data_IF_639716040469
#
_entry.id   IF_639716040469
#
_cell.length_a   1.000
_cell.length_b   1.000
_cell.length_c   1.000
_cell.angle_alpha   90.00
_cell.angle_beta   90.00
_cell.angle_gamma   90.00
#
_symmetry.space_group_name_H-M   'P 1'
#
loop_
_entity.id
_entity.type
_entity.pdbx_description
1 polymer ?
#
# COMPACT_ATOMS: atom_id res chain seq x y z
N UNK A 1 12.18 80.03 11.61
CA UNK A 1 12.53 78.76 12.26
C UNK A 1 12.36 77.45 11.91
N UNK A 2 13.05 76.69 10.77
CA UNK A 2 12.59 75.73 10.01
C UNK A 2 11.69 74.74 10.88
N UNK A 3 10.69 73.99 10.70
CA UNK A 3 10.03 73.03 11.34
C UNK A 3 9.58 71.96 9.65
N UNK A 4 10.71 72.07 8.93
CA UNK A 4 10.31 71.36 7.80
C UNK A 4 11.60 69.94 7.30
N UNK A 5 12.21 69.61 8.49
CA UNK A 5 13.44 68.42 8.84
C UNK A 5 13.23 67.58 9.08
N UNK A 6 11.75 67.00 9.73
CA UNK A 6 11.45 65.56 10.02
C UNK A 6 10.46 64.61 9.40
N UNK A 7 9.74 65.14 8.26
CA UNK A 7 8.97 64.11 7.74
C UNK A 7 10.00 63.71 6.53
N UNK A 8 11.20 63.18 7.24
CA UNK A 8 11.33 62.00 5.88
C UNK A 8 12.04 61.09 6.40
N UNK A 9 11.72 59.90 6.75
CA UNK A 9 11.87 58.26 7.40
C UNK A 9 10.88 57.76 7.48
N UNK A 10 9.74 57.35 7.53
CA UNK A 10 8.81 56.85 7.88
C UNK A 10 9.16 55.89 6.63
N UNK A 11 9.60 54.93 6.41
CA UNK A 11 10.25 54.02 5.59
C UNK A 11 9.16 53.09 5.98
N UNK A 12 8.46 52.84 4.89
CA UNK A 12 6.63 51.96 4.58
C UNK A 12 7.37 50.33 4.36
N UNK A 13 8.45 49.69 5.26
CA UNK A 13 8.54 48.35 5.23
C UNK A 13 7.40 47.41 4.85
N UNK A 14 6.87 47.84 4.07
CA UNK A 14 6.21 46.67 3.24
C UNK A 14 6.48 45.59 3.35
N UNK A 15 5.85 44.34 4.51
CA UNK A 15 6.79 43.03 4.43
C UNK A 15 5.71 42.26 3.79
N UNK A 16 6.48 42.32 2.40
CA UNK A 16 5.14 41.03 1.67
C UNK A 16 5.50 39.94 2.48
N UNK A 17 4.80 39.01 3.19
CA UNK A 17 4.14 38.04 3.82
C UNK A 17 4.26 37.61 2.44
N UNK A 18 5.41 36.75 1.65
CA UNK A 18 4.77 35.64 0.90
C UNK A 18 4.50 34.74 1.88
N UNK A 19 2.70 34.55 1.14
CA UNK A 19 2.36 33.17 1.90
C UNK A 19 2.98 32.07 1.01
N UNK A 20 4.02 31.38 1.25
CA UNK A 20 4.30 30.35 0.47
C UNK A 20 3.24 29.57 1.13
N UNK A 21 2.14 29.66 0.40
CA UNK A 21 1.18 28.31 0.24
C UNK A 21 2.33 27.20 -0.08
N UNK A 22 2.93 26.58 1.11
CA UNK A 22 3.19 24.92 0.82
C UNK A 22 1.68 24.41 0.66
N UNK A 23 1.62 24.02 -0.71
CA UNK A 23 1.17 22.94 -1.65
C UNK A 23 1.85 21.59 -0.95
N UNK A 24 1.02 21.66 0.00
CA UNK A 24 1.32 20.12 0.34
C UNK A 24 0.89 19.31 -0.77
N UNK A 25 1.73 18.22 -2.02
CA UNK A 25 1.60 17.54 -2.76
C UNK A 25 1.32 16.40 -2.02
N UNK A 26 -0.25 16.67 -1.65
CA UNK A 26 -1.27 15.28 -1.14
C UNK A 26 -0.69 14.50 -2.43
N UNK A 27 0.12 13.38 -2.92
CA UNK A 27 -0.12 12.67 -4.06
C UNK A 27 -1.59 11.68 -4.30
N UNK A 28 -2.12 12.57 -4.89
CA UNK A 28 -3.47 12.21 -5.34
C UNK A 28 -3.68 10.56 -5.32
N UNK A 29 -4.58 10.14 -4.79
CA UNK A 29 -4.78 8.23 -4.30
C UNK A 29 -4.87 7.72 -5.58
N UNK A 30 -5.29 8.45 -6.97
CA UNK A 30 -5.05 7.29 -8.62
C UNK A 30 -3.89 7.81 -8.94
N UNK A 31 -3.32 9.00 -8.92
CA UNK A 31 -1.66 9.43 -9.08
C UNK A 31 -0.98 7.96 -8.95
N UNK A 32 -0.96 7.99 -7.50
CA UNK A 32 -0.13 7.05 -6.44
C UNK A 32 -0.27 5.52 -7.01
N UNK A 33 -1.59 5.52 -7.02
CA UNK A 33 -1.68 3.75 -8.02
C UNK A 33 -1.64 3.71 -9.41
N UNK A 34 -1.50 4.68 -10.23
CA UNK A 34 -1.17 4.44 -11.47
C UNK A 34 0.66 4.71 -11.23
N UNK A 35 1.08 5.25 -10.58
CA UNK A 35 2.93 5.33 -10.90
C UNK A 35 3.04 3.65 -9.94
N UNK A 36 2.54 3.18 -9.52
CA UNK A 36 2.59 2.25 -8.27
C UNK A 36 2.47 1.10 -9.77
N UNK A 37 1.41 1.19 -10.32
CA UNK A 37 0.96 -0.15 -11.50
C UNK A 37 2.08 0.35 -12.44
N UNK A 38 2.68 1.41 -13.20
CA UNK A 38 3.77 1.77 -14.01
C UNK A 38 4.97 1.52 -13.68
N UNK A 39 5.42 1.49 -12.16
CA UNK A 39 6.52 0.61 -11.47
C UNK A 39 6.50 -0.60 -11.61
N UNK A 40 5.79 -1.46 -11.33
CA UNK A 40 5.64 -3.18 -11.07
C UNK A 40 5.49 -3.47 -12.91
N UNK A 41 4.96 -2.96 -13.86
CA UNK A 41 4.87 -3.61 -14.76
C UNK A 41 6.53 -2.86 -15.84
N UNK A 42 6.30 -1.77 -15.16
CA UNK A 42 8.15 -1.82 -15.95
C UNK A 42 9.45 -2.78 -15.20
N UNK A 43 9.57 -3.40 -14.05
CA UNK A 43 9.92 -4.40 -13.18
C UNK A 43 9.63 -5.78 -14.18
N UNK A 44 8.01 -5.70 -14.52
CA UNK A 44 7.82 -6.95 -15.31
C UNK A 44 8.34 -7.04 -16.64
N UNK A 45 8.31 -6.33 -17.32
CA UNK A 45 9.30 -6.12 -18.81
C UNK A 45 10.38 -5.92 -18.70
N UNK A 46 11.19 -5.08 -18.24
CA UNK A 46 12.76 -4.87 -18.07
C UNK A 46 13.64 -5.79 -17.23
N UNK A 47 12.77 -6.89 -16.23
CA UNK A 47 13.76 -7.71 -15.81
C UNK A 47 14.12 -8.90 -16.40
N UNK A 48 15.38 -9.60 -16.32
CA UNK A 48 16.28 -10.65 -17.15
C UNK A 48 15.71 -12.27 -16.67
N UNK A 49 15.52 -12.17 -15.50
CA UNK A 49 14.88 -13.47 -15.53
C UNK A 49 13.62 -12.86 -13.64
N UNK A 50 13.44 -14.12 -13.50
CA UNK A 50 12.20 -14.18 -12.66
C UNK A 50 12.39 -13.64 -10.95
N UNK A 51 14.22 -13.74 -10.59
CA UNK A 51 14.30 -13.37 -9.28
C UNK A 51 14.54 -12.08 -9.24
N UNK A 52 15.10 -11.20 -10.10
CA UNK A 52 14.94 -10.08 -10.42
C UNK A 52 13.74 -9.00 -10.47
N UNK A 53 13.15 -10.20 -11.21
CA UNK A 53 11.23 -9.54 -11.04
C UNK A 53 11.09 -9.21 -10.00
N UNK A 54 10.63 -10.80 -9.33
CA UNK A 54 10.18 -10.40 -7.58
C UNK A 54 11.15 -10.10 -6.79
N UNK A 55 12.20 -9.60 -6.70
CA UNK A 55 13.19 -8.54 -6.02
C UNK A 55 12.69 -7.11 -6.19
N UNK A 56 12.39 -6.37 -7.09
CA UNK A 56 11.85 -5.47 -7.60
C UNK A 56 10.45 -5.00 -7.47
N UNK A 57 9.53 -6.01 -7.68
CA UNK A 57 8.42 -6.40 -7.07
C UNK A 57 8.11 -6.25 -4.89
N UNK A 58 9.04 -6.89 -4.50
CA UNK A 58 9.18 -6.61 -2.87
C UNK A 58 9.47 -5.15 -2.31
N UNK A 59 10.47 -4.59 -3.29
CA UNK A 59 10.46 -3.32 -3.23
C UNK A 59 9.61 -1.97 -3.35
N UNK A 60 8.59 -2.48 -4.48
CA UNK A 60 7.81 -1.86 -4.47
C UNK A 60 6.73 -2.13 -3.90
N UNK A 61 6.57 -3.26 -3.38
CA UNK A 61 5.94 -3.60 -2.20
C UNK A 61 5.98 -2.99 -0.73
N UNK A 62 7.18 -3.08 -0.51
CA UNK A 62 7.51 -2.47 0.91
C UNK A 62 7.53 -1.01 1.01
N UNK A 63 7.34 -0.12 -0.48
CA UNK A 63 6.98 1.75 -0.51
C UNK A 63 5.63 1.75 -0.50
N UNK A 64 4.92 1.03 -0.95
CA UNK A 64 3.76 1.25 -1.04
C UNK A 64 2.84 0.91 -0.51
N UNK A 65 2.74 -0.45 0.04
CA UNK A 65 1.83 -1.55 1.05
C UNK A 65 2.04 -0.93 2.44
N UNK A 66 0.84 -1.18 3.48
CA UNK A 66 0.78 -1.12 4.97
C UNK A 66 0.54 -2.56 4.88
N UNK A 67 2.21 -3.01 4.96
CA UNK A 67 2.06 -4.79 5.35
C UNK A 67 2.06 -5.45 6.71
N UNK A 68 2.32 -4.21 7.54
CA UNK A 68 2.07 -4.65 8.87
C UNK A 68 0.43 -4.23 9.58
N UNK A 69 -0.27 -3.22 9.15
CA UNK A 69 -1.28 -3.59 9.22
C UNK A 69 -2.49 -3.89 7.66
N UNK A 70 -2.13 -4.59 7.29
CA UNK A 70 -2.68 -5.85 6.22
C UNK A 70 -2.72 -7.03 7.75
N UNK A 71 -1.21 -7.58 7.86
CA UNK A 71 -0.70 -8.51 8.71
C UNK A 71 -1.91 -8.45 10.29
N UNK A 72 -2.05 -7.04 10.70
CA UNK A 72 -2.68 -6.96 12.22
C UNK A 72 -4.52 -7.18 11.84
N UNK A 73 -4.92 -6.56 10.52
CA UNK A 73 -6.24 -7.43 10.45
C UNK A 73 -6.41 -8.66 9.79
N UNK A 74 -5.77 -9.39 9.41
CA UNK A 74 -5.90 -10.91 8.65
C UNK A 74 -5.54 -11.21 10.52
N UNK A 75 -5.16 -11.01 11.37
CA UNK A 75 -4.89 -11.51 13.01
C UNK A 75 -6.37 -11.61 13.17
N UNK A 76 -7.32 -10.76 12.63
CA UNK A 76 -8.82 -10.94 13.20
C UNK A 76 -8.45 -10.65 14.99
N UNK A 77 -9.36 -11.13 15.45
CA UNK A 77 -9.61 -11.22 16.82
C UNK A 77 -8.55 -11.89 17.80
N UNK A 78 -7.79 -12.49 17.20
CA UNK A 78 -6.57 -13.20 17.89
C UNK A 78 -5.15 -12.03 18.35
N UNK A 79 -5.42 -11.10 17.43
CA UNK A 79 -4.13 -9.81 17.65
C UNK A 79 -4.34 -9.61 19.18
N UNK A 80 -5.49 -9.66 19.90
CA UNK A 80 -5.79 -8.91 21.24
C UNK A 80 -5.18 -9.80 21.73
N UNK A 81 -4.92 -11.08 21.88
CA UNK A 81 -4.34 -12.67 22.82
C UNK A 81 -3.09 -12.62 23.08
N UNK A 82 -2.51 -11.75 21.64
CA UNK A 82 -0.98 -12.04 21.72
C UNK A 82 0.33 -11.01 22.74
N UNK A 83 0.87 -12.03 23.08
CA UNK A 83 2.23 -11.02 23.75
C UNK A 83 2.86 -10.03 22.91
N UNK A 84 3.17 -9.16 23.43
CA UNK A 84 4.40 -8.00 22.31
C UNK A 84 5.23 -8.87 21.53
N UNK A 85 5.79 -9.94 22.67
CA UNK A 85 6.81 -11.16 21.45
C UNK A 85 6.31 -11.77 20.57
N UNK A 86 4.76 -12.27 20.64
CA UNK A 86 4.48 -13.17 19.51
C UNK A 86 4.16 -11.89 18.33
N UNK A 87 3.90 -11.03 19.04
CA UNK A 87 2.93 -9.60 18.02
C UNK A 87 4.22 -9.09 17.39
N UNK A 88 5.27 -9.25 17.60
CA UNK A 88 6.84 -8.93 16.99
C UNK A 88 7.32 -9.92 15.94
N UNK A 89 7.26 -11.51 16.54
CA UNK A 89 7.47 -12.36 15.90
C UNK A 89 6.45 -12.43 14.49
N UNK A 90 5.00 -12.64 14.88
CA UNK A 90 4.20 -12.43 13.85
C UNK A 90 4.46 -11.64 12.37
N UNK A 91 4.48 -10.44 13.41
CA UNK A 91 4.85 -9.40 12.22
C UNK A 91 6.27 -9.44 10.93
N UNK A 92 7.26 -10.35 11.52
CA UNK A 92 8.25 -10.63 10.81
C UNK A 92 8.19 -11.80 9.92
N UNK A 93 6.94 -12.29 10.52
CA UNK A 93 6.88 -13.53 9.73
C UNK A 93 5.74 -13.29 8.58
N UNK A 94 5.04 -12.34 8.67
CA UNK A 94 3.88 -12.05 8.05
C UNK A 94 4.39 -11.46 6.68
N UNK A 95 5.33 -10.65 7.41
CA UNK A 95 6.24 -9.42 6.42
C UNK A 95 7.04 -10.42 5.23
N UNK A 96 7.46 -11.85 5.55
CA UNK A 96 8.06 -12.58 4.92
C UNK A 96 7.36 -13.20 3.92
N UNK A 97 6.01 -14.10 4.39
CA UNK A 97 5.39 -14.26 3.81
C UNK A 97 4.47 -13.43 2.89
N UNK A 98 4.09 -12.21 3.07
CA UNK A 98 3.57 -11.41 2.58
C UNK A 98 4.52 -11.32 0.67
N UNK A 99 5.38 -11.36 1.32
CA UNK A 99 6.38 -10.47 -0.18
C UNK A 99 7.09 -11.41 -1.07
N UNK A 100 7.12 -12.81 -0.10
CA UNK A 100 7.00 -13.91 -1.18
C UNK A 100 5.93 -13.75 -1.97
N UNK A 101 4.84 -14.47 -1.63
CA UNK A 101 3.40 -14.66 -2.18
C UNK A 101 2.87 -13.65 -3.05
N UNK A 102 2.97 -12.04 -2.46
CA UNK A 102 2.83 -11.38 -3.66
C UNK A 102 3.97 -11.32 -4.89
N UNK A 103 5.24 -11.02 -4.37
CA UNK A 103 5.73 -11.13 -5.74
C UNK A 103 6.14 -12.34 -6.65
N UNK A 104 6.00 -13.82 -5.88
CA UNK A 104 5.93 -15.06 -6.43
C UNK A 104 4.86 -14.85 -7.88
N UNK A 105 3.20 -14.29 -6.98
CA UNK A 105 2.38 -14.02 -8.04
C UNK A 105 2.70 -13.46 -8.97
N UNK A 106 2.94 -11.83 -9.04
CA UNK A 106 2.92 -11.25 -9.57
C UNK A 106 4.37 -11.82 -10.90
N UNK A 107 5.12 -12.32 -10.57
CA UNK A 107 6.72 -12.31 -11.75
C UNK A 107 6.12 -13.54 -12.74
N UNK A 108 4.49 -13.75 -12.37
CA UNK A 108 4.66 -14.60 -13.89
C UNK A 108 3.57 -14.11 -14.99
N UNK A 109 3.22 -12.32 -14.71
CA UNK A 109 2.97 -11.78 -15.17
C UNK A 109 4.26 -10.93 -16.21
N UNK A 110 3.67 -10.80 -17.89
CA UNK A 110 4.79 -10.54 -18.65
C UNK A 110 4.68 -8.95 -19.29
N UNK A 111 3.75 -8.75 -19.20
CA UNK A 111 3.24 -6.93 -20.12
C UNK A 111 1.93 -6.93 -19.38
N UNK A 112 1.68 -6.63 -17.85
CA UNK A 112 0.09 -6.10 -17.44
C UNK A 112 0.01 -4.94 -17.98
N UNK A 113 -1.12 -4.72 -18.66
CA UNK A 113 -1.48 -2.87 -18.89
C UNK A 113 -3.20 -2.86 -17.90
N UNK A 114 -2.32 -2.12 -17.21
CA UNK A 114 -3.41 -1.84 -15.86
C UNK A 114 -3.78 -0.38 -15.58
N UNK A 115 -5.24 -0.08 -16.49
CA UNK A 115 -5.60 1.39 -16.57
C UNK A 115 -6.94 1.93 -15.10
N UNK A 116 -6.09 2.95 -14.53
CA UNK A 116 -6.83 3.88 -13.60
C UNK A 116 -8.22 3.68 -13.82
N UNK A 117 -9.23 4.04 -13.66
CA UNK A 117 -10.36 4.51 -14.40
C UNK A 117 -11.23 5.26 -13.45
N UNK A 118 -11.25 5.11 -12.27
CA UNK A 118 -12.27 5.96 -11.03
C UNK A 118 -11.53 6.39 -9.43
N UNK A 119 -12.12 6.82 -8.47
CA UNK A 119 -11.78 6.85 -7.36
C UNK A 119 -13.02 7.33 -7.21
N UNK A 120 -12.98 6.83 -5.70
CA UNK A 120 -14.04 7.01 -4.85
C UNK A 120 -13.60 7.23 -2.97
N UNK A 121 -13.85 8.43 -2.58
CA UNK A 121 -13.64 9.00 -1.24
C UNK A 121 -14.40 8.18 -0.10
N UNK A 122 -14.22 6.88 0.48
CA UNK A 122 -15.10 6.63 1.77
C UNK A 122 -14.99 7.11 2.91
N UNK A 123 -13.75 7.58 3.19
CA UNK A 123 -13.93 8.49 4.49
C UNK A 123 -12.84 9.22 3.99
N UNK A 124 -12.54 10.00 5.14
CA UNK A 124 -11.11 10.79 5.58
C UNK A 124 -9.73 10.31 5.69
N UNK A 125 -9.57 8.75 5.77
CA UNK A 125 -8.74 7.99 5.90
C UNK A 125 -8.46 7.17 4.46
N UNK A 126 -9.62 7.01 4.30
CA UNK A 126 -9.84 5.89 2.86
C UNK A 126 -10.12 6.66 1.23
N UNK A 127 -10.08 5.75 0.50
CA UNK A 127 -9.81 5.84 -0.80
C UNK A 127 -9.72 4.95 -1.90
N UNK A 128 -11.17 4.40 -2.40
CA UNK A 128 -10.91 3.21 -3.57
C UNK A 128 -10.66 3.68 -4.91
N UNK A 129 -10.02 3.57 -5.37
CA UNK A 129 -9.08 3.67 -6.41
C UNK A 129 -9.81 2.18 -7.77
N UNK A 130 -10.34 2.65 -8.30
CA UNK A 130 -10.67 1.61 -9.40
C UNK A 130 -9.93 1.30 -10.30
N UNK A 131 -9.04 0.09 -11.13
CA UNK A 131 -8.86 -0.04 -12.25
C UNK A 131 -9.09 -1.23 -13.25
N UNK A 132 -8.29 -1.34 -14.42
CA UNK A 132 -9.14 -2.73 -15.17
C UNK A 132 -7.83 -3.23 -15.56
N UNK A 133 -7.13 -4.49 -15.35
CA UNK A 133 -6.43 -5.05 -15.97
C UNK A 133 -7.00 -5.38 -17.14
N UNK A 134 -6.55 -4.70 -18.50
CA UNK A 134 -6.74 -5.57 -19.85
C UNK A 134 -6.81 -6.66 -20.30
N UNK A 135 -7.69 -7.11 -21.14
CA UNK A 135 -7.91 -8.43 -21.99
C UNK A 135 -6.72 -8.61 -22.51
N UNK A 136 -6.64 -9.61 -22.73
CA UNK A 136 -5.34 -10.69 -23.44
C UNK A 136 -5.77 -11.84 -23.96
N UNK A 137 -5.41 -12.31 -25.18
CA UNK A 137 -5.35 -13.79 -26.03
C UNK A 137 -5.96 -14.89 -24.91
N UNK A 138 -5.05 -14.73 -23.46
CA UNK A 138 -5.32 -15.71 -22.64
C UNK A 138 -5.63 -15.45 -21.63
N UNK A 139 -6.04 -14.13 -21.17
CA UNK A 139 -6.63 -13.31 -20.14
C UNK A 139 -8.54 -12.44 -20.44
N UNK A 140 -9.23 -12.73 -19.51
CA UNK A 140 -10.35 -11.94 -19.58
C UNK A 140 -10.04 -10.83 -18.86
N UNK A 141 -10.64 -9.77 -19.07
CA UNK A 141 -10.73 -8.45 -18.17
C UNK A 141 -11.06 -8.48 -17.15
N UNK A 142 -10.58 -7.98 -16.12
CA UNK A 142 -10.19 -8.09 -14.56
C UNK A 142 -10.27 -6.33 -13.88
N UNK A 143 -11.72 -6.57 -13.34
CA UNK A 143 -11.54 -5.18 -12.74
C UNK A 143 -10.90 -4.96 -11.15
N UNK A 144 -10.06 -3.73 -10.58
CA UNK A 144 -9.08 -4.48 -9.52
C UNK A 144 -9.73 -3.13 -8.80
N UNK A 145 -9.66 -2.83 -7.26
CA UNK A 145 -9.96 -2.21 -6.37
C UNK A 145 -8.91 -2.02 -5.45
N UNK A 146 -8.45 -0.80 -5.27
CA UNK A 146 -7.59 -0.79 -4.58
C UNK A 146 -8.04 0.12 -3.08
N UNK A 147 -7.89 -0.89 -1.62
CA UNK A 147 -7.80 0.39 -0.79
C UNK A 147 -7.05 0.91 -0.57
N UNK A 148 -7.15 2.44 -0.98
CA UNK A 148 -5.87 3.11 -0.07
C UNK A 148 -6.40 3.84 0.94
N UNK A 149 -5.06 3.78 1.71
CA UNK A 149 -5.49 5.08 3.36
C UNK A 149 -4.16 6.02 2.97
N UNK A 150 -5.51 7.15 3.27
CA UNK A 150 -4.69 8.47 3.03
C UNK A 150 -4.84 9.28 4.49
N UNK A 151 -4.41 9.00 5.31
CA UNK A 151 -4.64 9.68 6.65
C UNK A 151 -3.07 10.29 6.81
N UNK A 152 -2.45 9.53 6.57
CA UNK A 152 -0.74 10.04 6.59
C UNK A 152 -0.44 11.30 5.15
N UNK A 153 -0.49 12.17 5.71
CA UNK A 153 -0.21 13.48 4.65
C UNK A 153 0.77 12.92 3.42
N UNK A 154 0.93 12.75 2.22
CA UNK A 154 1.88 12.38 1.49
C UNK A 154 2.82 11.09 1.35
N UNK A 155 2.23 9.79 2.16
CA UNK A 155 2.77 8.70 2.36
C UNK A 155 1.17 8.02 2.49
N UNK A 156 0.42 8.06 0.94
CA UNK A 156 -0.81 7.05 0.85
C UNK A 156 -0.19 5.52 0.59
N UNK A 157 -0.59 4.54 1.48
CA UNK A 157 -0.76 3.26 1.72
C UNK A 157 -1.83 1.78 0.79
N UNK A 158 -1.38 1.60 -0.09
CA UNK A 158 -2.30 -0.10 0.01
C UNK A 158 -2.42 -0.48 0.84
N UNK A 159 -3.77 -0.87 1.59
CA UNK A 159 -4.47 -1.28 2.59
C UNK A 159 -5.23 -3.04 2.14
N UNK A 160 -5.57 -3.13 1.20
CA UNK A 160 -6.30 -4.06 0.09
C UNK A 160 -6.37 -3.75 -1.10
N UNK A 161 -6.58 -5.49 -1.58
CA UNK A 161 -6.55 -5.46 -3.64
C UNK A 161 -8.25 -5.83 -3.49
N UNK A 162 -9.15 -5.74 -4.12
CA UNK A 162 -10.04 -6.12 -4.43
C UNK A 162 -10.98 -6.47 -5.93
N UNK A 163 -10.35 -7.80 -5.87
CA UNK A 163 -10.18 -8.19 -7.46
C UNK A 163 -11.41 -9.05 -7.80
N UNK A 164 -12.63 -8.47 -8.79
CA UNK A 164 -13.99 -9.10 -9.41
C UNK A 164 -14.53 -9.03 -7.46
N UNK A 165 -14.32 -8.21 -7.03
CA UNK A 165 -15.42 -8.02 -5.63
C UNK A 165 -14.42 -8.71 -4.70
N UNK A 166 -14.14 -9.62 -4.70
CA UNK A 166 -13.42 -10.43 -3.60
C UNK A 166 -11.82 -9.24 -3.21
N UNK A 167 -12.17 -9.48 -1.78
CA UNK A 167 -10.84 -8.32 -0.97
C UNK A 167 -10.14 -9.62 -0.35
N UNK A 168 -8.68 -9.45 -0.93
CA UNK A 168 -7.86 -10.17 -0.37
C UNK A 168 -7.20 -10.00 0.61
N UNK A 169 -7.25 -9.07 1.86
CA UNK A 169 -7.17 -9.06 2.43
C UNK A 169 -8.05 -9.82 3.48
N UNK A 170 -9.28 -9.69 3.37
CA UNK A 170 -10.70 -10.55 3.83
C UNK A 170 -10.39 -12.12 3.68
N UNK A 171 -10.47 -12.51 2.71
CA UNK A 171 -9.63 -14.07 2.10
C UNK A 171 -8.86 -14.02 3.27
N UNK A 172 -7.62 -13.17 3.13
CA UNK A 172 -6.47 -13.93 4.25
C UNK A 172 -6.67 -13.68 5.35
N UNK A 173 -7.77 -13.41 6.20
CA UNK A 173 -8.48 -13.32 7.79
C UNK A 173 -9.12 -14.40 7.45
N UNK A 174 -9.88 -15.23 6.91
CA UNK A 174 -10.81 -16.27 6.76
C UNK A 174 -9.63 -17.16 7.01
N UNK A 175 -8.68 -17.39 6.21
CA UNK A 175 -7.39 -18.60 5.86
C UNK A 175 -7.06 -18.55 7.30
N UNK A 176 -6.61 -17.47 7.98
CA UNK A 176 -5.70 -17.33 8.98
C UNK A 176 -6.68 -17.83 10.19
N UNK A 177 -7.75 -17.31 10.35
CA UNK A 177 -8.73 -18.32 11.30
C UNK A 177 -9.14 -19.47 11.46
N UNK A 178 -9.20 -19.98 10.17
CA UNK A 178 -9.48 -21.26 9.44
C UNK A 178 -8.23 -21.82 10.12
N UNK A 179 -6.99 -21.89 10.28
CA UNK A 179 -5.60 -22.90 10.28
C UNK A 179 -5.76 -22.22 11.77
N UNK A 180 -5.99 -21.63 12.30
CA UNK A 180 -5.88 -21.44 13.86
C UNK A 180 -7.11 -21.97 14.67
N UNK A 181 -8.30 -22.01 14.10
CA UNK A 181 -9.18 -22.90 14.10
C UNK A 181 -9.12 -24.48 14.07
N UNK A 182 -8.71 -24.73 13.07
CA UNK A 182 -8.80 -26.40 13.30
C UNK A 182 -7.17 -26.70 13.68
N UNK A 183 -6.45 -26.06 14.38
CA UNK A 183 -5.58 -26.13 15.29
C UNK A 183 -6.02 -25.70 16.99
N UNK A 184 -7.19 -26.24 17.06
CA UNK A 184 -7.64 -25.43 18.81
C UNK A 184 -7.69 -24.02 19.11
N UNK A 185 -7.55 -23.71 18.22
CA UNK A 185 -7.20 -21.59 18.56
C UNK A 185 -5.84 -21.72 18.76
N UNK A 186 -4.99 -22.81 18.75
CA UNK A 186 -3.25 -22.23 18.58
C UNK A 186 -2.57 -21.48 17.82
N UNK A 187 -2.04 -20.37 18.37
CA UNK A 187 -1.85 -19.52 17.22
C UNK A 187 -0.14 -20.09 16.60
N UNK A 188 0.57 -20.97 17.57
CA UNK A 188 1.71 -21.31 16.94
C UNK A 188 1.68 -22.24 15.48
N UNK A 189 0.80 -22.89 15.53
CA UNK A 189 0.17 -23.30 13.98
C UNK A 189 0.25 -22.32 13.16
N UNK A 190 -0.18 -21.39 13.11
CA UNK A 190 -0.52 -20.47 12.47
C UNK A 190 1.26 -19.75 11.70
N UNK A 191 1.90 -19.52 12.95
CA UNK A 191 3.48 -19.16 13.04
C UNK A 191 4.01 -20.94 12.10
N UNK A 192 3.58 -21.52 12.28
CA UNK A 192 4.08 -22.69 11.84
C UNK A 192 3.75 -22.77 9.96
N UNK A 193 2.88 -22.56 10.00
CA UNK A 193 2.06 -22.60 8.51
C UNK A 193 2.75 -21.45 7.40
N UNK A 194 2.83 -20.39 8.08
CA UNK A 194 4.11 -19.37 7.70
C UNK A 194 5.09 -19.35 7.26
N UNK A 195 5.88 -20.07 8.52
CA UNK A 195 6.97 -20.11 8.46
C UNK A 195 7.36 -21.70 6.98
N UNK A 196 6.59 -22.67 7.06
CA UNK A 196 6.37 -23.52 6.25
C UNK A 196 6.64 -23.17 4.84
N UNK A 197 5.59 -22.18 4.50
CA UNK A 197 5.51 -21.33 3.48
C UNK A 197 6.63 -20.61 2.73
N UNK A 198 7.45 -19.38 3.76
CA UNK A 198 8.52 -18.89 3.48
C UNK A 198 9.56 -19.78 3.48
N UNK A 199 9.90 -21.40 3.66
CA UNK A 199 10.99 -22.08 3.57
C UNK A 199 10.67 -22.52 2.20
N UNK A 200 9.71 -22.71 1.85
CA UNK A 200 9.26 -23.75 0.61
C UNK A 200 9.42 -22.78 -1.03
#
# INVERSE_FOLDING_TARGET
MNLRKYINKFSLIIITILFFSNKSFSTEPDKFIQLIVDEASSALVNSTNKKEKMDKLKDIALKSVDIKGIGLYSLGSHRKNLTSSEKSEYNELFKKYFLKSFSSRLSDYTDPKINVTSLEKISDNYTIVSSILVATEKTPEIKIDWRVYTKIINQPLIRDLIIEGLSLARTQKEEFNSVIQSNDGDINALFTTLENFINS
#
